data_IF_980318812508
#
_entry.id   IF_980318812508
#
_cell.length_a   1.000
_cell.length_b   1.000
_cell.length_c   1.000
_cell.angle_alpha   90.00
_cell.angle_beta   90.00
_cell.angle_gamma   90.00
#
_symmetry.space_group_name_H-M   'P 1'
#
loop_
_entity.id
_entity.type
_entity.pdbx_description
1 polymer ?
#
# COMPACT_ATOMS: atom_id res chain seq x y z
N UNK A 1 -12.18 -3.00 10.49
CA UNK A 1 -11.60 -3.04 11.24
C UNK A 1 -10.69 -4.06 11.91
N UNK A 2 -11.73 -4.28 12.88
CA UNK A 2 -11.44 -5.76 13.67
C UNK A 2 -11.07 -6.80 12.97
N UNK A 3 -11.79 -7.52 11.80
CA UNK A 3 -11.25 -8.60 11.28
C UNK A 3 -9.93 -8.28 10.65
N UNK A 4 -9.92 -7.43 9.98
CA UNK A 4 -8.01 -6.68 8.98
C UNK A 4 -7.09 -7.37 10.16
N UNK A 5 -7.74 -6.63 11.17
CA UNK A 5 -6.28 -6.72 12.71
C UNK A 5 -6.24 -8.10 12.98
N UNK A 6 -7.27 -8.57 13.05
CA UNK A 6 -7.05 -10.36 13.55
C UNK A 6 -6.11 -11.20 12.46
N UNK A 7 -6.95 -10.75 11.21
CA UNK A 7 -6.16 -11.66 9.95
C UNK A 7 -4.48 -11.25 9.76
N UNK A 8 -4.11 -10.10 10.38
CA UNK A 8 -2.84 -9.80 10.15
C UNK A 8 -2.08 -10.14 11.36
N UNK A 9 -2.23 -9.89 12.48
CA UNK A 9 -1.94 -10.25 13.93
C UNK A 9 -1.62 -11.83 14.13
N UNK A 10 -2.75 -12.57 13.23
CA UNK A 10 -2.84 -13.82 13.22
C UNK A 10 -1.59 -14.23 12.43
N UNK A 11 -1.29 -14.07 11.17
CA UNK A 11 -0.11 -14.30 10.31
C UNK A 11 1.04 -14.12 10.73
N UNK A 12 1.18 -12.48 11.48
CA UNK A 12 2.30 -12.40 12.53
C UNK A 12 2.64 -13.14 12.85
N UNK A 13 1.56 -13.84 14.23
CA UNK A 13 1.84 -14.53 15.59
C UNK A 13 2.59 -16.18 14.64
N UNK A 14 1.97 -16.78 14.04
CA UNK A 14 2.61 -17.88 12.87
C UNK A 14 3.96 -17.43 12.33
N UNK A 15 4.02 -16.37 11.86
CA UNK A 15 5.68 -16.20 11.22
C UNK A 15 6.51 -15.92 12.85
N UNK A 16 6.06 -15.86 13.57
CA UNK A 16 6.98 -15.40 15.02
C UNK A 16 7.17 -17.18 15.59
N UNK A 17 6.47 -18.31 15.47
CA UNK A 17 6.76 -19.29 16.87
C UNK A 17 7.98 -19.70 15.96
N UNK A 18 8.07 -19.95 14.74
CA UNK A 18 9.88 -20.71 14.57
C UNK A 18 10.12 -19.79 13.25
N UNK A 19 11.15 -20.50 12.36
CA UNK A 19 11.77 -19.93 11.17
C UNK A 19 11.02 -21.05 9.99
N UNK A 20 10.44 -20.79 9.29
CA UNK A 20 10.01 -21.51 8.00
C UNK A 20 10.55 -21.26 6.83
N UNK A 21 10.09 -22.61 6.06
CA UNK A 21 10.68 -21.98 4.58
C UNK A 21 9.97 -21.19 3.95
N UNK A 22 10.45 -20.44 2.89
CA UNK A 22 9.90 -19.73 1.50
C UNK A 22 8.73 -20.31 1.41
N UNK A 23 8.32 -21.18 1.21
CA UNK A 23 6.76 -22.02 0.56
C UNK A 23 6.24 -22.09 1.55
N UNK A 24 6.20 -22.27 2.95
CA UNK A 24 5.33 -22.25 3.89
C UNK A 24 5.37 -20.56 4.25
N UNK A 25 6.17 -19.95 3.94
CA UNK A 25 5.53 -18.22 4.34
C UNK A 25 4.73 -18.36 3.57
N UNK A 26 4.81 -18.11 2.21
CA UNK A 26 3.85 -17.84 1.17
C UNK A 26 2.62 -18.69 1.32
N UNK A 27 2.40 -19.98 1.69
CA UNK A 27 0.93 -20.27 1.99
C UNK A 27 0.09 -19.61 3.64
N UNK A 28 0.69 -19.21 4.32
CA UNK A 28 0.07 -18.29 5.18
C UNK A 28 -0.10 -16.68 4.69
N UNK A 29 0.76 -16.25 3.85
CA UNK A 29 0.41 -14.96 3.03
C UNK A 29 -0.99 -15.31 2.17
N UNK A 30 -0.76 -16.27 1.25
CA UNK A 30 -2.28 -16.66 0.33
C UNK A 30 -3.01 -16.82 1.19
N UNK A 31 -3.01 -17.62 2.08
CA UNK A 31 -4.31 -17.69 3.38
C UNK A 31 -4.96 -16.64 3.90
N UNK A 32 -3.86 -15.53 4.19
CA UNK A 32 -3.90 -14.32 4.88
C UNK A 32 -5.00 -13.38 3.87
N UNK A 33 -4.54 -13.33 2.36
CA UNK A 33 -4.72 -12.37 1.43
C UNK A 33 -5.96 -12.62 0.96
N UNK A 34 -6.89 -14.12 1.29
CA UNK A 34 -7.54 -14.61 0.47
C UNK A 34 -8.33 -14.51 1.60
N UNK A 35 -8.35 -14.37 3.08
CA UNK A 35 -9.31 -14.02 4.39
C UNK A 35 -9.98 -12.35 3.97
N UNK A 36 -8.58 -11.77 3.71
CA UNK A 36 -8.60 -9.95 3.20
C UNK A 36 -9.41 -10.06 2.38
N UNK A 37 -9.48 -10.94 1.34
CA UNK A 37 -10.51 -10.71 0.30
C UNK A 37 -11.82 -10.66 0.18
N UNK A 38 -12.17 -12.29 1.35
CA UNK A 38 -13.48 -12.13 1.79
C UNK A 38 -14.40 -10.92 2.84
N UNK A 39 -13.16 -10.46 3.27
CA UNK A 39 -13.75 -9.06 4.43
C UNK A 39 -14.14 -7.97 3.02
N UNK A 40 -13.24 -7.78 2.06
CA UNK A 40 -13.13 -7.07 1.34
C UNK A 40 -15.02 -6.91 0.25
N UNK A 41 -15.31 -8.29 0.11
CA UNK A 41 -16.36 -9.03 -0.56
C UNK A 41 -17.58 -8.47 0.16
N UNK A 42 -17.77 -8.64 1.57
CA UNK A 42 -18.72 -7.91 2.26
C UNK A 42 -18.78 -6.90 3.02
N UNK A 43 -17.92 -5.98 1.79
CA UNK A 43 -18.32 -4.63 2.09
C UNK A 43 -19.50 -4.05 1.82
N UNK A 44 -20.24 -2.89 2.28
CA UNK A 44 -21.51 -2.20 2.08
C UNK A 44 -21.75 -1.88 0.40
N UNK A 45 -22.45 -1.96 -0.26
CA UNK A 45 -22.78 -1.58 -1.44
C UNK A 45 -22.30 0.02 -1.67
N UNK A 46 -22.63 0.72 -0.83
CA UNK A 46 -22.41 2.30 -0.81
C UNK A 46 -21.11 2.29 -0.27
N UNK A 47 -20.12 1.85 0.27
CA UNK A 47 -18.88 1.79 0.66
C UNK A 47 -17.91 0.81 -0.31
N UNK A 48 -18.51 0.43 -1.06
CA UNK A 48 -17.46 0.21 -2.25
C UNK A 48 -17.43 0.77 -3.18
N UNK A 49 -16.03 0.53 -3.80
CA UNK A 49 -15.35 1.13 -4.86
C UNK A 49 -16.53 1.87 -6.50
N UNK A 50 -17.65 1.31 -6.28
CA UNK A 50 -18.43 0.73 -7.06
C UNK A 50 -19.35 1.78 -7.84
N UNK A 51 -19.38 2.06 -8.79
CA UNK A 51 -20.12 3.80 -9.21
C UNK A 51 -21.49 4.16 -9.17
N UNK A 52 -22.06 2.55 -7.78
CA UNK A 52 -23.25 2.86 -7.52
C UNK A 52 -23.90 3.35 -6.72
N UNK A 53 -23.60 4.52 -6.27
CA UNK A 53 -23.58 5.61 -5.43
C UNK A 53 -24.04 6.37 -6.33
N UNK A 54 -25.38 7.56 -5.85
CA UNK A 54 -25.64 8.49 -6.96
C UNK A 54 -25.05 9.44 -6.37
N UNK A 55 -24.86 10.26 -7.02
CA UNK A 55 -24.22 11.84 -6.38
C UNK A 55 -25.16 12.69 -5.55
N UNK A 56 -26.20 11.80 -5.87
CA UNK A 56 -27.29 13.29 -4.94
C UNK A 56 -27.18 12.53 -3.28
N UNK A 57 -27.10 11.32 -3.66
CA UNK A 57 -26.78 10.57 -2.00
C UNK A 57 -25.30 10.96 -1.35
N UNK A 58 -24.37 10.88 -1.65
CA UNK A 58 -22.94 11.48 -1.49
C UNK A 58 -23.29 13.17 -1.14
N UNK A 59 -24.30 13.72 -1.59
CA UNK A 59 -24.43 14.99 -1.37
C UNK A 59 -25.59 15.68 0.11
N UNK A 60 -26.15 14.33 0.06
CA UNK A 60 -26.76 14.49 0.97
C UNK A 60 -26.31 13.78 2.77
N UNK A 61 -24.99 12.82 2.52
CA UNK A 61 -24.23 12.04 3.10
C UNK A 61 -22.56 12.09 3.00
N UNK A 62 -22.09 13.45 3.15
CA UNK A 62 -20.64 13.74 2.47
C UNK A 62 -19.57 12.85 3.47
N UNK A 63 -20.01 11.89 4.43
CA UNK A 63 -19.44 11.18 4.97
C UNK A 63 -19.12 9.72 4.46
N UNK A 64 -20.17 9.62 3.76
CA UNK A 64 -19.71 8.14 2.63
C UNK A 64 -18.81 8.24 1.80
N UNK A 65 -18.06 9.68 1.39
CA UNK A 65 -16.92 9.62 0.35
C UNK A 65 -15.96 9.52 0.80
N UNK A 66 -15.94 10.15 2.33
CA UNK A 66 -14.72 10.43 3.42
C UNK A 66 -14.40 8.93 3.54
N UNK A 67 -15.61 7.98 4.32
CA UNK A 67 -15.46 6.67 4.85
C UNK A 67 -15.25 5.60 3.42
N UNK A 68 -15.74 6.07 2.09
CA UNK A 68 -15.02 4.79 0.76
C UNK A 68 -13.49 5.02 0.64
N UNK A 69 -13.20 6.14 1.16
CA UNK A 69 -11.64 6.55 0.69
C UNK A 69 -10.69 6.22 2.03
N UNK A 70 -10.95 6.23 2.98
CA UNK A 70 -10.58 5.57 4.28
C UNK A 70 -10.40 3.82 4.29
N UNK A 71 -12.09 3.40 3.90
CA UNK A 71 -11.65 1.99 3.60
C UNK A 71 -10.70 1.58 3.06
N UNK A 72 -10.78 1.98 1.34
CA UNK A 72 -9.63 1.79 0.46
C UNK A 72 -8.39 1.76 0.72
N UNK A 73 -7.67 3.17 1.48
CA UNK A 73 -6.75 3.40 1.99
C UNK A 73 -6.57 1.88 2.88
N UNK A 74 -6.91 2.00 3.86
CA UNK A 74 -6.75 0.51 5.12
C UNK A 74 -6.38 -0.43 4.45
N UNK A 75 -7.65 -0.97 3.24
CA UNK A 75 -7.83 -2.54 2.79
C UNK A 75 -6.54 -2.45 2.00
N UNK A 76 -6.51 -1.59 1.29
CA UNK A 76 -5.24 -1.83 0.37
C UNK A 76 -3.79 -1.84 0.93
N UNK A 77 -3.53 -0.88 2.19
CA UNK A 77 -2.35 -0.97 2.90
C UNK A 77 -2.50 -2.59 3.86
N UNK A 78 -3.65 -3.08 4.26
CA UNK A 78 -3.31 -4.41 4.91
C UNK A 78 -3.03 -5.56 3.56
N UNK A 79 -3.65 -5.20 2.68
CA UNK A 79 -3.30 -6.08 1.36
C UNK A 79 -2.04 -6.21 1.04
N UNK A 80 -1.50 -4.98 1.09
CA UNK A 80 0.18 -4.51 0.64
C UNK A 80 1.03 -5.53 1.30
N UNK A 81 0.96 -4.77 2.97
CA UNK A 81 1.68 -5.23 4.11
C UNK A 81 1.64 -6.55 4.37
N UNK A 82 0.53 -7.44 4.17
CA UNK A 82 0.72 -8.57 4.17
C UNK A 82 1.49 -9.66 2.33
N UNK A 83 1.31 -8.93 1.67
CA UNK A 83 1.65 -9.43 0.78
C UNK A 83 3.53 -9.59 0.20
N UNK A 84 3.57 -8.10 1.29
CA UNK A 84 4.84 -7.73 1.26
C UNK A 84 5.72 -8.51 1.72
N UNK A 85 5.50 -8.99 2.80
CA UNK A 85 6.40 -10.19 3.58
C UNK A 85 7.12 -11.59 2.60
N UNK A 86 6.78 -11.45 1.68
CA UNK A 86 7.32 -11.84 0.36
C UNK A 86 8.56 -11.15 -0.72
N UNK A 87 8.45 -9.64 -0.05
CA UNK A 87 9.00 -9.30 -0.92
C UNK A 87 10.45 -9.37 -0.87
N UNK A 88 11.27 -9.66 0.09
CA UNK A 88 12.60 -10.05 -0.05
C UNK A 88 13.00 -11.32 -0.91
N UNK A 89 12.10 -12.07 -0.89
CA UNK A 89 12.53 -13.29 -1.79
C UNK A 89 12.50 -13.34 -3.11
N UNK A 90 11.90 -12.00 -3.52
CA UNK A 90 11.33 -12.19 -4.97
C UNK A 90 12.28 -11.09 -5.68
N UNK A 91 12.91 -9.94 -4.41
CA UNK A 91 13.61 -9.05 -4.98
C UNK A 91 15.05 -9.82 -4.80
N UNK A 92 15.77 -10.83 -4.24
CA UNK A 92 16.63 -11.15 -4.43
C UNK A 92 16.04 -12.22 -5.82
N UNK A 93 15.56 -12.49 -6.36
CA UNK A 93 15.20 -13.34 -7.93
C UNK A 93 14.03 -14.28 -8.10
N UNK A 94 13.64 -14.98 -6.78
CA UNK A 94 12.83 -15.13 -7.07
C UNK A 94 11.41 -15.61 -7.74
N UNK A 95 10.95 -15.87 -8.97
CA UNK A 95 9.96 -16.19 -9.64
C UNK A 95 8.68 -16.59 -8.80
N UNK A 96 8.52 -17.55 -7.91
CA UNK A 96 7.70 -18.71 -7.08
C UNK A 96 6.63 -17.52 -6.63
N UNK A 97 7.12 -16.01 -6.26
CA UNK A 97 5.97 -15.53 -5.38
C UNK A 97 5.38 -14.59 -6.45
N UNK A 98 5.30 -14.76 -7.37
CA UNK A 98 4.91 -13.86 -8.79
C UNK A 98 2.87 -13.05 -8.57
N UNK A 99 2.47 -14.42 -7.91
CA UNK A 99 0.70 -13.26 -7.27
C UNK A 99 0.90 -12.54 -6.31
N UNK A 100 2.02 -12.86 -5.37
CA UNK A 100 1.74 -12.16 -4.00
C UNK A 100 2.70 -10.42 -4.65
N UNK A 101 3.59 -10.74 -5.23
CA UNK A 101 4.25 -9.72 -5.74
C UNK A 101 3.24 -8.49 -6.62
N UNK A 102 2.56 -9.03 -7.95
CA UNK A 102 1.34 -8.34 -8.35
C UNK A 102 0.64 -7.95 -7.62
N UNK A 103 0.05 -8.78 -6.49
CA UNK A 103 -0.99 -7.97 -5.45
C UNK A 103 -0.65 -6.85 -5.02
N UNK A 104 0.68 -7.16 -3.91
CA UNK A 104 1.24 -6.62 -3.34
C UNK A 104 1.48 -4.86 -4.07
N UNK A 105 2.41 -4.89 -5.41
CA UNK A 105 2.54 -3.77 -6.02
C UNK A 105 0.86 -2.78 -6.61
N UNK A 106 0.49 -4.04 -7.18
CA UNK A 106 -1.32 -3.51 -7.58
C UNK A 106 -2.19 -2.49 -6.32
N UNK A 107 -1.45 -3.21 -5.17
CA UNK A 107 -2.07 -2.82 -3.63
C UNK A 107 -1.64 -1.19 -3.54
N UNK A 108 -0.06 -1.48 -3.44
CA UNK A 108 0.71 0.07 -3.11
C UNK A 108 0.10 1.21 -4.39
N UNK A 109 -0.07 0.76 -5.22
CA UNK A 109 -0.58 2.04 -6.71
C UNK A 109 -2.07 2.45 -6.10
N UNK A 110 -2.59 1.05 -6.04
CA UNK A 110 -4.06 1.56 -5.16
C UNK A 110 -4.22 2.38 -4.05
N UNK A 111 -3.40 2.40 -3.27
CA UNK A 111 -2.96 3.13 -2.16
C UNK A 111 -2.48 4.88 -2.13
N UNK A 112 -1.76 4.94 -3.10
CA UNK A 112 -1.40 5.96 -3.49
C UNK A 112 -2.57 6.86 -4.91
N UNK A 113 -2.95 6.14 -5.31
CA UNK A 113 -4.56 6.51 -6.10
C UNK A 113 -5.44 7.16 -5.26
N UNK A 114 -5.54 6.35 -4.25
CA UNK A 114 -6.62 6.31 -3.34
C UNK A 114 -6.19 7.96 -2.21
N UNK A 115 -5.40 7.87 -2.09
CA UNK A 115 -4.57 9.43 -1.52
C UNK A 115 -4.54 10.26 -2.01
N UNK A 116 -4.33 10.39 -3.23
CA UNK A 116 -4.30 11.40 -4.05
C UNK A 116 -6.04 11.89 -4.53
N UNK A 117 -6.94 10.93 -4.99
CA UNK A 117 -8.31 10.98 -4.98
C UNK A 117 -9.21 11.76 -3.91
N UNK A 118 -8.35 11.64 -2.30
CA UNK A 118 -9.03 12.40 -1.35
C UNK A 118 -8.89 13.77 -1.11
N UNK A 119 -9.88 13.97 -0.35
CA UNK A 119 -10.33 15.46 -0.07
C UNK A 119 -9.11 16.06 0.84
N UNK A 120 -8.67 17.05 0.46
CA UNK A 120 -7.67 18.36 1.34
C UNK A 120 -8.40 18.05 2.80
N UNK A 121 -9.27 17.95 3.31
CA UNK A 121 -9.91 18.11 4.62
C UNK A 121 -9.92 16.25 5.38
N UNK A 122 -9.55 15.31 4.60
CA UNK A 122 -9.16 14.10 4.80
C UNK A 122 -7.72 13.42 5.16
N UNK A 123 -7.39 14.32 4.17
CA UNK A 123 -5.19 14.59 4.28
C UNK A 123 -4.97 14.65 5.53
N UNK A 124 -5.69 15.77 6.38
CA UNK A 124 -5.10 16.85 7.43
C UNK A 124 -6.21 16.07 8.55
N UNK A 125 -6.81 15.07 8.68
CA UNK A 125 -7.44 14.59 9.91
C UNK A 125 -6.82 13.62 10.05
N UNK A 126 -5.90 13.10 9.47
CA UNK A 126 -5.38 11.29 9.85
C UNK A 126 -3.71 11.59 9.54
N UNK A 127 -2.86 12.58 9.77
CA UNK A 127 -1.61 12.95 8.91
C UNK A 127 -1.07 11.91 9.13
N UNK A 128 -0.68 11.66 10.21
CA UNK A 128 0.69 10.31 10.97
C UNK A 128 0.52 9.32 10.27
N UNK A 129 -0.81 8.31 10.30
CA UNK A 129 -0.86 6.94 9.95
C UNK A 129 -1.28 6.95 8.70
N UNK A 130 -1.73 8.21 7.66
CA UNK A 130 -1.78 8.45 5.71
C UNK A 130 -0.53 8.48 5.38
N UNK A 131 0.51 9.15 6.42
CA UNK A 131 1.86 9.31 5.50
C UNK A 131 2.26 8.24 5.96
N UNK A 132 2.53 7.10 6.54
CA UNK A 132 3.08 6.09 7.14
C UNK A 132 2.75 5.17 5.85
N UNK A 133 1.28 4.77 5.93
CA UNK A 133 0.73 4.54 4.74
C UNK A 133 1.64 4.88 3.15
N UNK A 134 0.88 6.16 2.74
CA UNK A 134 1.77 6.26 1.47
C UNK A 134 3.02 6.66 1.08
N UNK A 135 4.17 6.74 2.57
CA UNK A 135 5.58 6.07 2.51
C UNK A 135 5.60 4.64 2.37
N UNK A 136 4.68 3.79 3.58
CA UNK A 136 5.16 2.12 2.94
C UNK A 136 4.74 1.73 1.46
N UNK A 137 3.73 2.18 0.93
CA UNK A 137 3.71 1.82 -0.44
C UNK A 137 4.68 2.50 -1.35
N UNK A 138 5.05 4.01 -1.51
CA UNK A 138 6.24 4.61 -2.09
C UNK A 138 7.57 3.59 -1.80
N UNK A 139 7.94 2.98 -0.62
CA UNK A 139 9.18 2.20 -0.40
C UNK A 139 9.12 0.61 -1.52
N UNK A 140 7.60 0.34 -0.95
CA UNK A 140 7.43 -0.84 -2.16
C UNK A 140 7.50 -0.81 -3.28
N UNK A 141 7.29 0.13 -3.76
CA UNK A 141 7.29 0.40 -5.48
C UNK A 141 8.87 0.80 -5.78
N UNK A 142 9.44 2.04 -4.63
CA UNK A 142 11.03 2.14 -5.17
C UNK A 142 11.78 1.02 -5.17
N UNK A 143 12.08 0.15 -4.45
CA UNK A 143 12.36 -1.09 -4.16
C UNK A 143 12.08 -2.23 -5.73
N UNK A 144 11.35 -1.64 -5.71
CA UNK A 144 10.67 -2.69 -7.22
C UNK A 144 11.34 -1.98 -8.62
N UNK A 145 11.18 -0.72 -8.51
CA UNK A 145 11.83 -0.04 -9.62
C UNK A 145 13.25 -0.07 -9.64
N UNK A 146 13.85 -0.34 -8.74
CA UNK A 146 15.38 -0.43 -8.67
C UNK A 146 15.92 -2.00 -8.83
N UNK A 147 14.99 -2.62 -8.57
CA UNK A 147 15.54 -4.86 -9.40
C UNK A 147 15.43 -4.23 -10.98
N UNK A 148 14.47 -3.81 -11.78
CA UNK A 148 13.77 -3.94 -13.04
C UNK A 148 14.51 -2.89 -13.87
N UNK A 149 15.64 -4.05 -14.95
CA UNK A 149 16.23 -3.07 -15.28
C UNK A 149 15.07 -2.42 -16.41
N UNK A 150 13.69 -2.01 -16.46
CA UNK A 150 12.67 -1.20 -17.55
C UNK A 150 11.90 -1.48 -16.04
N UNK A 151 12.13 0.16 -15.90
CA UNK A 151 11.09 0.62 -14.88
C UNK A 151 9.23 1.11 -15.49
N UNK A 152 8.57 -0.03 -15.01
CA UNK A 152 7.08 -0.09 -15.20
C UNK A 152 6.86 1.65 -15.01
N UNK A 153 6.78 2.16 -15.71
CA UNK A 153 5.99 3.87 -15.88
C UNK A 153 4.75 4.11 -14.74
N UNK A 154 3.97 3.46 -14.55
CA UNK A 154 2.97 2.98 -13.89
C UNK A 154 3.28 3.53 -12.37
N UNK A 155 4.43 2.46 -12.41
CA UNK A 155 5.34 2.64 -10.51
C UNK A 155 6.30 3.81 -10.34
N UNK A 156 6.46 3.79 -11.20
CA UNK A 156 6.55 5.52 -11.33
C UNK A 156 6.59 6.99 -11.20
N UNK A 157 5.04 6.71 -11.91
CA UNK A 157 3.82 7.48 -11.78
C UNK A 157 3.63 7.52 -10.22
N UNK A 158 3.19 6.56 -9.92
CA UNK A 158 2.64 6.39 -8.59
C UNK A 158 3.79 6.90 -7.21
N UNK A 159 4.94 6.59 -7.74
CA UNK A 159 6.21 7.34 -6.58
C UNK A 159 6.40 8.63 -6.89
N UNK A 160 5.84 9.36 -7.89
CA UNK A 160 6.01 11.15 -8.41
C UNK A 160 4.74 11.28 -7.17
N UNK A 161 3.67 10.82 -7.73
CA UNK A 161 2.30 11.26 -6.87
C UNK A 161 2.57 11.28 -5.25
N UNK A 162 3.45 9.71 -4.56
CA UNK A 162 3.28 10.18 -3.47
C UNK A 162 4.49 11.01 -2.92
N UNK A 163 5.48 11.31 -3.58
CA UNK A 163 6.62 12.60 -3.05
C UNK A 163 5.72 13.55 -3.65
N UNK A 164 4.88 14.36 -4.19
CA UNK A 164 4.29 15.06 -4.27
C UNK A 164 2.89 15.12 -3.45
N UNK A 165 2.45 14.27 -2.46
CA UNK A 165 1.61 13.85 -1.31
C UNK A 165 2.68 14.32 -0.16
N UNK A 166 3.59 13.79 -0.10
CA UNK A 166 4.20 13.43 1.49
C UNK A 166 4.78 15.01 1.22
N UNK A 167 5.55 15.44 0.38
CA UNK A 167 6.43 17.24 0.33
C UNK A 167 5.42 18.03 0.79
N UNK A 168 3.87 17.89 0.19
CA UNK A 168 2.87 18.73 0.50
C UNK A 168 2.83 18.49 2.50
N UNK A 169 2.62 17.73 3.17
CA UNK A 169 2.79 17.63 4.37
C UNK A 169 3.94 17.36 5.31
N UNK A 170 5.37 17.30 4.49
CA UNK A 170 6.30 17.47 5.59
C UNK A 170 6.81 18.13 6.42
N UNK A 171 6.10 19.62 6.00
CA UNK A 171 6.28 20.88 7.43
C UNK A 171 5.34 20.53 8.76
N UNK A 172 4.63 19.67 8.61
CA UNK A 172 3.66 18.88 10.14
C UNK A 172 3.57 18.04 10.53
N UNK A 173 4.85 17.30 9.52
CA UNK A 173 4.49 15.55 9.42
C UNK A 173 6.03 15.26 9.05
N UNK A 174 6.34 14.61 10.39
CA UNK A 174 7.75 14.04 10.51
C UNK A 174 8.16 13.01 9.43
N UNK A 175 6.91 11.70 9.51
CA UNK A 175 7.03 10.97 8.42
C UNK A 175 7.03 10.98 7.32
N UNK A 176 6.84 12.09 6.88
CA UNK A 176 6.64 12.61 5.68
C UNK A 176 7.77 13.35 5.29
N UNK A 177 8.65 14.13 6.30
CA UNK A 177 10.00 14.24 6.27
C UNK A 177 10.87 13.83 5.69
N UNK A 178 10.87 12.71 6.83
CA UNK A 178 11.54 11.66 6.78
C UNK A 178 11.30 10.89 5.86
N UNK A 179 10.33 10.04 4.93
CA UNK A 179 9.58 9.43 3.91
C UNK A 179 10.59 9.98 2.62
N UNK A 180 10.34 11.78 2.46
CA UNK A 180 10.62 11.99 1.32
C UNK A 180 12.46 11.71 1.15
N UNK A 181 13.25 12.33 1.93
CA UNK A 181 14.11 12.31 2.39
C UNK A 181 14.93 10.61 2.42
N UNK A 182 14.51 9.77 2.71
CA UNK A 182 14.80 8.46 2.54
C UNK A 182 14.69 7.90 0.68
N UNK A 183 13.63 8.60 0.25
CA UNK A 183 12.93 8.60 -1.16
C UNK A 183 13.79 9.35 -2.15
N UNK A 184 14.61 10.22 -1.81
CA UNK A 184 15.70 11.09 -2.22
C UNK A 184 17.58 10.10 -2.24
N UNK A 185 17.44 9.66 -1.37
CA UNK A 185 18.58 8.67 -1.14
C UNK A 185 18.18 7.76 -2.36
N UNK A 186 17.10 7.22 -1.76
CA UNK A 186 16.95 5.87 -3.22
C UNK A 186 17.21 6.02 -4.30
N UNK A 187 16.52 7.41 -4.70
CA UNK A 187 16.76 7.79 -6.20
C UNK A 187 18.38 8.32 -6.03
N UNK A 188 19.26 8.74 -5.82
CA UNK A 188 20.11 9.04 -5.86
C UNK A 188 20.94 7.79 -5.99
N UNK A 189 21.35 6.53 -5.00
CA UNK A 189 21.82 5.75 -5.29
C UNK A 189 21.21 4.44 -6.29
N UNK A 190 20.43 4.82 -7.29
CA UNK A 190 19.49 4.15 -7.89
C UNK A 190 20.54 4.91 -9.30
N UNK A 191 20.45 6.18 -9.33
CA UNK A 191 21.06 6.84 -10.69
C UNK A 191 22.46 6.25 -10.67
N UNK A 192 23.40 6.38 -9.59
CA UNK A 192 24.56 6.05 -9.30
C UNK A 192 25.08 4.63 -9.61
N UNK A 193 24.08 3.27 -9.62
CA UNK A 193 24.26 2.04 -10.12
C UNK A 193 23.77 1.93 -11.80
N UNK A 194 23.47 2.97 -12.30
CA UNK A 194 23.33 2.65 -13.72
C UNK A 194 24.47 3.69 -14.65
N UNK A 195 24.86 4.25 -14.04
CA UNK A 195 26.37 4.79 -14.08
C UNK A 195 27.50 4.38 -14.04
N UNK A 196 27.92 3.11 -13.73
CA UNK A 196 28.78 2.39 -13.28
C UNK A 196 29.09 1.67 -13.87
#
# INVERSE_FOLDING_TARGET
MARIATIYHHLHAKLRLRKWSPSGIADFVIQADDHLADVIEQIPPHLQNNDTTSPHTEALHPWIATQRTSLAIVLLYYRLAINRILQTYWLEGSTNFARARSVCLSSAIGVIGAATAGDATFRRLRSWDFAMVTFSATVTLALEVRRSREADERLVRAIRDSERILGGVRGENVVAREGVGIWQELRNEGENAVRS
#
